data_IF_740833564772
#
_entry.id   IF_740833564772
#
_cell.length_a   1.000
_cell.length_b   1.000
_cell.length_c   1.000
_cell.angle_alpha   90.00
_cell.angle_beta   90.00
_cell.angle_gamma   90.00
#
_symmetry.space_group_name_H-M   'P 1'
#
loop_
_entity.id
_entity.type
_entity.pdbx_description
1 polymer ?
#
# COMPACT_ATOMS: atom_id res chain seq x y z
N UNK A 1 -5.66 40.11 -14.32
CA UNK A 1 -6.37 39.60 -14.29
C UNK A 1 -5.85 38.74 -15.73
N UNK A 2 -5.89 37.51 -15.58
CA UNK A 2 -5.08 36.41 -16.75
C UNK A 2 -6.40 35.36 -16.97
N UNK A 3 -7.44 35.33 -18.06
CA UNK A 3 -8.74 34.70 -18.22
C UNK A 3 -8.32 33.03 -17.95
N UNK A 4 -8.79 32.54 -17.13
CA UNK A 4 -8.84 30.80 -17.61
C UNK A 4 -9.62 30.66 -18.62
N UNK A 5 -9.02 30.24 -19.69
CA UNK A 5 -9.50 29.61 -20.50
C UNK A 5 -9.37 28.00 -20.18
N UNK A 6 -10.87 27.60 -20.02
CA UNK A 6 -11.00 26.31 -19.93
C UNK A 6 -10.75 25.61 -20.93
N UNK A 7 -9.73 24.75 -21.21
CA UNK A 7 -9.46 24.35 -22.63
C UNK A 7 -10.02 23.00 -22.19
N UNK A 8 -11.39 22.19 -22.66
CA UNK A 8 -11.39 21.30 -22.83
C UNK A 8 -11.27 20.93 -24.04
N UNK A 9 -10.05 19.94 -24.19
CA UNK A 9 -9.49 19.67 -25.07
C UNK A 9 -10.03 18.03 -25.17
N UNK A 10 -11.41 17.89 -25.95
CA UNK A 10 -11.48 17.16 -26.53
C UNK A 10 -10.68 15.98 -27.31
N UNK A 11 -9.33 15.16 -26.43
CA UNK A 11 -8.71 14.46 -27.78
C UNK A 11 -9.45 13.08 -27.65
N UNK A 12 -9.85 12.47 -28.84
CA UNK A 12 -9.99 11.57 -29.39
C UNK A 12 -9.70 10.35 -28.77
N UNK A 13 -10.57 9.20 -28.14
CA UNK A 13 -9.80 7.77 -27.02
C UNK A 13 -8.49 7.28 -28.18
N UNK A 14 -8.23 7.72 -29.60
CA UNK A 14 -7.65 7.15 -30.83
C UNK A 14 -6.09 7.58 -30.75
N UNK A 15 -6.02 8.67 -30.07
CA UNK A 15 -4.36 8.87 -29.50
C UNK A 15 -4.16 8.71 -28.00
N UNK A 16 -5.11 7.95 -27.60
CA UNK A 16 -5.27 7.52 -26.15
C UNK A 16 -4.12 6.08 -26.11
N UNK A 17 -5.01 4.77 -27.28
CA UNK A 17 -4.29 3.69 -27.57
C UNK A 17 -2.76 3.33 -27.65
N UNK A 18 -2.09 4.47 -28.48
CA UNK A 18 -1.01 4.48 -28.85
C UNK A 18 0.41 4.35 -28.31
N UNK A 19 0.24 5.25 -26.85
CA UNK A 19 1.08 5.77 -26.11
C UNK A 19 1.68 4.52 -25.34
N UNK A 20 2.60 3.86 -25.96
CA UNK A 20 3.83 2.71 -24.33
C UNK A 20 4.74 3.95 -24.18
N UNK A 21 4.70 5.28 -24.45
CA UNK A 21 5.84 6.01 -23.55
C UNK A 21 5.66 6.14 -22.11
N UNK A 22 7.09 5.99 -22.09
CA UNK A 22 6.88 6.35 -20.10
C UNK A 22 7.12 7.70 -19.26
N UNK A 23 5.38 8.11 -19.64
CA UNK A 23 5.60 9.39 -19.29
C UNK A 23 5.21 9.68 -17.75
N UNK A 24 5.53 10.44 -17.41
CA UNK A 24 5.74 10.81 -15.73
C UNK A 24 3.84 11.03 -15.12
N UNK A 25 3.71 10.52 -14.22
CA UNK A 25 2.19 10.48 -14.13
C UNK A 25 2.06 11.69 -13.86
N UNK A 26 2.45 12.70 -13.16
CA UNK A 26 1.99 14.19 -12.69
C UNK A 26 1.95 14.84 -14.41
N UNK A 27 2.90 14.82 -15.46
CA UNK A 27 2.66 15.21 -16.20
C UNK A 27 1.45 14.94 -16.98
N UNK A 28 1.35 13.52 -17.19
CA UNK A 28 0.02 13.12 -17.82
C UNK A 28 -1.73 13.49 -16.38
N UNK A 29 -1.77 13.44 -15.47
CA UNK A 29 -2.59 13.93 -14.22
C UNK A 29 -2.75 15.32 -15.11
N UNK A 30 -1.84 16.26 -15.36
CA UNK A 30 -2.05 17.70 -15.33
C UNK A 30 -2.27 18.19 -16.65
N UNK A 31 -2.50 17.35 -17.99
CA UNK A 31 -2.55 17.09 -18.79
C UNK A 31 -4.25 16.83 -18.95
N UNK A 32 -4.18 16.09 -18.18
CA UNK A 32 -5.98 15.21 -18.68
C UNK A 32 -6.85 15.83 -17.59
N UNK A 33 -6.13 16.26 -16.07
CA UNK A 33 -7.41 16.54 -15.18
C UNK A 33 -7.14 17.92 -14.78
N UNK A 34 -7.98 18.67 -14.16
CA UNK A 34 -7.80 19.96 -13.54
C UNK A 34 -6.92 19.40 -12.00
N UNK A 35 -6.36 21.00 -11.79
CA UNK A 35 -5.70 20.92 -10.43
C UNK A 35 -6.23 19.93 -8.85
N UNK A 36 -7.34 20.41 -9.25
CA UNK A 36 -8.82 20.01 -7.80
C UNK A 36 -8.82 18.98 -8.05
N UNK A 37 -9.10 18.32 -9.44
CA UNK A 37 -9.47 16.63 -9.36
C UNK A 37 -8.16 16.09 -9.27
N UNK A 38 -6.62 16.07 -9.54
CA UNK A 38 -5.70 15.88 -9.50
C UNK A 38 -5.54 15.47 -7.38
N UNK A 39 -5.45 16.73 -7.11
CA UNK A 39 -5.35 16.88 -5.80
C UNK A 39 -6.21 15.85 -4.81
N UNK A 40 -7.60 15.78 -5.37
CA UNK A 40 -8.64 14.78 -4.65
C UNK A 40 -8.45 13.90 -5.22
N UNK A 41 -7.82 12.94 -6.49
CA UNK A 41 -7.30 11.86 -6.89
C UNK A 41 -6.36 11.33 -5.84
N UNK A 42 -5.54 12.09 -5.55
CA UNK A 42 -4.17 11.63 -4.86
C UNK A 42 -4.65 11.26 -3.49
N UNK A 43 -5.74 11.66 -2.67
CA UNK A 43 -6.43 11.46 -1.55
C UNK A 43 -6.99 10.12 -1.67
N UNK A 44 -8.00 9.77 -3.26
CA UNK A 44 -8.54 8.25 -3.08
C UNK A 44 -7.76 7.56 -2.18
N UNK A 45 -8.26 6.46 -1.96
CA UNK A 45 -8.25 5.14 -1.38
C UNK A 45 -7.79 4.64 -2.87
N UNK A 46 -8.44 4.40 -3.91
CA UNK A 46 -7.96 3.62 -5.33
C UNK A 46 -6.08 4.19 -5.71
N UNK A 47 -5.80 5.66 -5.64
CA UNK A 47 -5.13 6.05 -5.62
C UNK A 47 -3.83 6.12 -4.49
N UNK A 48 -3.85 6.09 -3.24
CA UNK A 48 -2.98 5.59 -2.36
C UNK A 48 -2.64 4.32 -2.64
N UNK A 49 -3.88 3.07 -2.49
CA UNK A 49 -3.60 1.72 -2.77
C UNK A 49 -2.28 1.59 -4.03
N UNK A 50 -2.76 2.13 -5.12
CA UNK A 50 -1.95 2.12 -6.12
C UNK A 50 -0.48 2.24 -6.21
N UNK A 51 -0.69 3.58 -5.14
CA UNK A 51 1.34 4.00 -4.96
C UNK A 51 1.37 2.64 -3.81
N UNK A 52 0.58 2.25 -3.00
CA UNK A 52 0.90 1.42 -1.92
C UNK A 52 1.73 0.06 -2.52
N UNK A 53 1.15 -0.45 -3.40
CA UNK A 53 1.56 -1.58 -4.02
C UNK A 53 2.44 -1.17 -5.42
N UNK A 54 2.99 0.13 -5.28
CA UNK A 54 4.00 0.32 -6.63
C UNK A 54 3.28 -0.47 -8.32
N UNK A 55 1.84 -0.38 -7.99
CA UNK A 55 1.36 -0.50 -9.35
C UNK A 55 1.39 1.19 -10.32
N UNK A 56 1.99 0.54 -11.21
CA UNK A 56 2.72 2.31 -12.13
C UNK A 56 1.55 2.63 -12.66
N UNK A 57 0.85 3.64 -12.41
CA UNK A 57 0.01 4.31 -13.29
C UNK A 57 0.07 4.57 -15.04
N UNK A 58 -0.69 4.18 -15.49
CA UNK A 58 -0.93 3.58 -17.16
C UNK A 58 -2.09 4.67 -17.81
N UNK A 59 -1.87 4.42 -18.86
CA UNK A 59 -2.83 5.62 -19.62
C UNK A 59 -4.68 5.18 -19.29
N UNK A 60 -4.53 3.84 -19.61
CA UNK A 60 -5.76 3.24 -19.83
C UNK A 60 -6.68 3.60 -18.74
N UNK A 61 -5.41 3.73 -17.52
CA UNK A 61 -6.24 4.59 -15.60
C UNK A 61 -6.76 5.35 -16.00
N UNK A 62 -6.17 6.77 -16.85
CA UNK A 62 -6.50 7.87 -17.31
C UNK A 62 -7.95 8.07 -18.13
N UNK A 63 -8.16 7.09 -18.82
CA UNK A 63 -9.23 7.31 -19.46
C UNK A 63 -10.60 6.57 -18.44
N UNK A 64 -10.21 5.43 -17.88
CA UNK A 64 -11.19 5.34 -16.53
C UNK A 64 -11.33 6.33 -15.75
N UNK A 65 -10.13 7.13 -15.16
CA UNK A 65 -10.68 8.22 -14.22
C UNK A 65 -11.76 9.22 -14.86
N UNK A 66 -11.33 9.48 -16.23
CA UNK A 66 -12.07 10.57 -16.93
C UNK A 66 -13.61 10.38 -17.58
N UNK A 67 -13.83 8.63 -17.35
CA UNK A 67 -15.54 8.46 -17.74
C UNK A 67 -15.65 8.38 -16.49
N UNK A 68 -15.08 7.78 -15.60
CA UNK A 68 -15.72 7.82 -13.95
C UNK A 68 -15.87 9.42 -13.31
N UNK A 69 -15.62 10.47 -13.72
CA UNK A 69 -15.79 11.54 -13.36
C UNK A 69 -17.11 12.12 -14.20
N UNK A 70 -17.22 11.66 -15.52
CA UNK A 70 -18.47 12.61 -16.55
C UNK A 70 -19.14 11.49 -16.19
N UNK A 71 -19.56 10.08 -16.03
CA UNK A 71 -20.58 9.48 -15.73
C UNK A 71 -21.12 9.56 -13.95
N UNK A 72 -19.87 10.04 -12.91
CA UNK A 72 -20.68 10.26 -11.49
C UNK A 72 -19.75 11.27 -10.88
N UNK A 73 -20.07 12.67 -11.13
CA UNK A 73 -19.44 13.66 -10.66
C UNK A 73 -19.24 14.10 -9.64
N UNK A 74 -20.69 13.38 -8.70
CA UNK A 74 -20.70 13.61 -7.04
C UNK A 74 -20.19 12.69 -6.73
N UNK A 75 -19.87 11.18 -7.00
CA UNK A 75 -19.18 10.10 -6.25
C UNK A 75 -18.06 9.43 -6.85
N UNK A 76 -17.54 9.80 -7.93
CA UNK A 76 -16.78 9.10 -9.22
C UNK A 76 -15.40 8.51 -8.52
N UNK A 77 -14.86 9.27 -7.17
CA UNK A 77 -13.88 8.76 -6.14
C UNK A 77 -14.02 6.93 -5.83
N UNK A 78 -15.43 6.59 -5.69
CA UNK A 78 -16.32 5.31 -5.02
C UNK A 78 -16.09 4.70 -6.03
N UNK A 79 -16.13 5.05 -7.62
CA UNK A 79 -16.45 4.32 -8.42
C UNK A 79 -15.05 3.77 -9.33
N UNK A 80 -13.92 4.23 -8.42
CA UNK A 80 -12.91 3.90 -8.81
C UNK A 80 -12.59 2.43 -8.62
N UNK A 81 -12.25 1.66 -9.86
CA UNK A 81 -11.94 0.16 -9.70
C UNK A 81 -10.69 -0.36 -10.83
N UNK A 82 -9.84 -1.21 -9.79
CA UNK A 82 -9.00 -2.08 -10.83
C UNK A 82 -9.79 -3.55 -10.83
N UNK A 83 -9.69 -3.71 -12.07
CA UNK A 83 -9.51 -5.35 -12.26
C UNK A 83 -8.33 -5.76 -12.12
N UNK A 84 -9.08 -7.01 -11.13
CA UNK A 84 -7.50 -7.49 -10.43
C UNK A 84 -7.64 -8.88 -11.10
N UNK A 85 -6.44 -9.48 -11.68
CA UNK A 85 -6.54 -11.06 -12.26
C UNK A 85 -5.56 -11.67 -11.36
N UNK A 86 -5.74 -12.20 -10.45
CA UNK A 86 -5.44 -13.31 -9.83
C UNK A 86 -5.22 -14.78 -10.28
N UNK A 87 -4.66 -14.49 -11.27
CA UNK A 87 -3.75 -15.46 -12.03
C UNK A 87 -2.19 -14.94 -12.36
N UNK A 88 -2.09 -13.48 -12.74
CA UNK A 88 -0.97 -12.86 -12.20
C UNK A 88 0.40 -12.72 -11.03
N UNK A 89 1.48 -13.39 -11.30
CA UNK A 89 2.21 -13.57 -9.88
C UNK A 89 2.59 -12.12 -9.61
N UNK A 90 2.71 -11.07 -10.31
CA UNK A 90 2.15 -10.14 -9.57
C UNK A 90 1.33 -9.43 -8.85
N UNK A 91 0.29 -9.77 -8.41
CA UNK A 91 -0.94 -9.62 -7.67
C UNK A 91 -0.64 -10.49 -6.52
N UNK A 92 -0.27 -11.31 -5.88
CA UNK A 92 -0.17 -11.93 -5.65
C UNK A 92 0.49 -11.50 -4.18
N UNK A 93 1.77 -11.82 -4.92
CA UNK A 93 2.91 -11.30 -3.27
C UNK A 93 2.64 -10.13 -3.22
N UNK A 94 2.45 -9.03 -3.82
CA UNK A 94 2.52 -7.58 -3.47
C UNK A 94 1.08 -6.71 -3.64
N UNK A 95 -0.03 -7.30 -3.75
CA UNK A 95 -1.01 -7.62 -3.14
C UNK A 95 -1.78 -8.69 -2.01
N UNK A 96 -2.37 -9.60 -2.77
CA UNK A 96 -3.23 -10.30 -2.22
C UNK A 96 -2.61 -10.68 -0.54
N UNK A 97 -1.48 -11.41 -1.20
CA UNK A 97 -0.94 -12.48 0.54
C UNK A 97 -0.71 -11.24 1.09
N UNK A 98 0.06 -10.26 1.18
CA UNK A 98 0.58 -8.99 1.77
C UNK A 98 -0.43 -8.37 2.46
N UNK A 99 -1.47 -8.07 1.85
CA UNK A 99 -2.27 -6.75 2.99
C UNK A 99 -3.17 -8.49 3.52
N UNK A 100 -3.33 -9.72 3.13
CA UNK A 100 -3.97 -10.87 4.19
C UNK A 100 -3.52 -10.57 5.11
N UNK A 101 -2.31 -10.58 5.35
CA UNK A 101 -1.15 -10.95 6.01
C UNK A 101 -0.97 -9.85 7.17
N UNK A 102 -1.33 -9.04 6.42
CA UNK A 102 -0.78 -7.54 7.59
C UNK A 102 -1.85 -7.20 7.96
N UNK A 103 -3.53 -7.67 7.36
CA UNK A 103 -4.73 -7.46 8.00
C UNK A 103 -4.60 -8.15 9.19
N UNK A 104 -3.74 -9.53 9.30
CA UNK A 104 -4.22 -10.71 10.60
C UNK A 104 -3.39 -10.13 11.68
N UNK A 105 -2.08 -9.86 10.47
CA UNK A 105 -1.16 -8.92 12.08
C UNK A 105 -1.73 -8.02 12.81
N UNK A 106 -2.55 -6.72 12.07
CA UNK A 106 -3.15 -6.14 12.79
C UNK A 106 -4.24 -6.32 13.87
N UNK A 107 -4.84 -7.54 13.46
CA UNK A 107 -5.84 -7.75 13.85
C UNK A 107 -5.67 -9.37 15.47
N UNK A 108 -4.36 -9.94 15.09
CA UNK A 108 -4.63 -10.98 16.41
C UNK A 108 -3.35 -10.52 17.02
N UNK A 109 -2.08 -9.55 16.45
CA UNK A 109 -0.89 -9.05 16.84
C UNK A 109 -0.96 -7.20 16.75
N UNK A 110 -1.97 -6.69 17.67
CA UNK A 110 -1.91 -5.54 17.61
C UNK A 110 -0.62 -4.48 18.09
N UNK A 111 -0.69 -4.92 19.40
CA UNK A 111 0.64 -4.70 20.28
C UNK A 111 1.90 -4.32 19.10
N UNK A 112 1.73 -5.37 18.58
CA UNK A 112 3.44 -5.14 17.39
C UNK A 112 3.24 -4.32 16.01
N UNK A 113 1.90 -4.56 15.65
CA UNK A 113 1.85 -3.28 15.02
C UNK A 113 1.66 -1.74 15.45
N UNK A 114 1.38 -1.34 16.79
CA UNK A 114 1.26 -0.35 17.36
C UNK A 114 3.04 0.06 18.04
N UNK A 115 3.71 -0.77 18.23
CA UNK A 115 4.82 -0.72 18.48
C UNK A 115 6.17 -0.53 17.63
N UNK A 116 5.51 -0.84 16.33
CA UNK A 116 6.35 -0.83 14.80
C UNK A 116 6.37 0.18 14.79
N UNK A 117 4.86 0.62 14.82
CA UNK A 117 5.11 1.94 13.98
C UNK A 117 4.90 3.05 15.21
N UNK A 118 5.43 2.96 16.49
CA UNK A 118 6.21 3.60 17.12
C UNK A 118 7.47 3.72 17.19
N UNK A 119 8.10 2.64 17.03
CA UNK A 119 9.46 2.35 16.27
C UNK A 119 9.86 3.58 14.94
N UNK A 120 9.01 3.37 14.01
CA UNK A 120 8.97 4.15 12.95
C UNK A 120 9.16 5.25 13.07
N UNK A 121 8.04 6.12 13.76
CA UNK A 121 8.00 8.09 14.37
C UNK A 121 9.41 7.78 15.06
N UNK A 122 9.82 7.02 16.16
CA UNK A 122 11.16 7.56 16.88
C UNK A 122 11.95 7.35 16.19
N UNK A 123 12.07 6.57 14.44
CA UNK A 123 13.11 6.82 14.04
C UNK A 123 13.51 7.42 13.16
N UNK A 124 12.44 8.63 12.63
CA UNK A 124 12.08 9.76 11.90
C UNK A 124 12.94 10.84 12.98
N UNK A 125 12.07 11.07 14.26
CA UNK A 125 12.73 11.69 15.72
C UNK A 125 14.40 11.58 15.46
N UNK A 126 14.54 10.83 15.72
CA UNK A 126 16.57 9.95 15.99
C UNK A 126 17.06 10.68 14.88
N UNK A 127 16.37 10.30 13.51
CA UNK A 127 17.02 11.01 12.10
C UNK A 127 17.38 12.53 12.11
N UNK A 128 16.28 13.22 12.65
CA UNK A 128 16.52 14.79 12.98
C UNK A 128 17.27 15.14 13.64
N UNK A 129 16.93 14.58 15.39
CA UNK A 129 17.95 15.02 16.50
C UNK A 129 19.20 14.63 15.89
N UNK A 130 19.94 13.56 14.88
CA UNK A 130 21.15 13.32 14.43
C UNK A 130 21.52 14.71 13.75
N UNK A 131 21.03 15.01 12.73
CA UNK A 131 21.42 16.09 11.35
C UNK A 131 21.38 17.40 12.28
N UNK A 132 20.22 17.95 13.48
CA UNK A 132 20.29 19.02 14.08
C UNK A 132 21.61 18.67 14.76
N UNK A 133 22.06 17.91 15.60
CA UNK A 133 23.29 17.65 16.33
C UNK A 133 24.15 17.90 15.26
N UNK A 134 24.56 17.47 14.21
CA UNK A 134 25.47 17.38 13.12
C UNK A 134 25.54 19.05 12.53
N UNK A 135 24.80 19.64 12.34
CA UNK A 135 24.01 21.32 12.41
C UNK A 135 25.37 22.33 12.93
N UNK A 136 24.18 22.09 14.42
CA UNK A 136 24.81 22.83 15.53
C UNK A 136 26.68 22.43 15.84
N UNK A 137 26.93 20.90 16.03
CA UNK A 137 28.62 20.82 16.38
C UNK A 137 29.10 21.89 14.93
N UNK A 138 28.74 21.77 13.67
CA UNK A 138 29.45 22.38 12.44
C UNK A 138 29.90 23.88 12.57
N UNK A 139 28.56 24.16 12.95
CA UNK A 139 28.49 25.73 13.02
C UNK A 139 28.98 26.81 14.10
N UNK A 140 28.62 25.80 15.55
CA UNK A 140 28.39 26.07 16.63
C UNK A 140 29.39 25.73 17.71
N UNK A 141 30.50 25.68 17.63
CA UNK A 141 31.47 24.45 18.16
C UNK A 141 32.46 25.23 19.44
N UNK A 142 31.48 25.90 19.89
CA UNK A 142 32.38 26.35 21.50
C UNK A 142 31.57 25.69 22.51
N UNK A 143 32.34 25.13 23.53
CA UNK A 143 31.86 24.38 24.52
C UNK A 143 31.37 24.55 25.43
N UNK A 144 30.67 25.66 25.55
CA UNK A 144 29.43 25.92 26.87
C UNK A 144 28.22 26.12 26.32
N UNK A 145 27.75 25.50 24.85
CA UNK A 145 26.43 25.69 24.55
C UNK A 145 25.97 24.83 25.23
N UNK A 146 24.56 24.71 26.15
CA UNK A 146 23.97 24.02 27.15
C UNK A 146 22.56 23.23 25.73
N UNK A 147 22.50 23.71 24.62
CA UNK A 147 22.02 23.60 23.46
C UNK A 147 22.09 22.03 23.56
N UNK A 148 23.88 22.55 22.57
CA UNK A 148 24.51 21.34 22.07
C UNK A 148 24.31 20.25 22.97
N UNK A 149 24.78 20.34 24.02
CA UNK A 149 24.56 18.88 25.56
C UNK A 149 23.07 18.24 25.11
N UNK A 150 22.37 19.06 25.64
CA UNK A 150 21.00 19.37 25.64
C UNK A 150 20.77 17.95 24.46
N UNK A 151 20.84 18.43 23.37
CA UNK A 151 19.99 17.63 21.73
C UNK A 151 20.96 16.62 21.40
N UNK A 152 22.49 16.61 22.41
CA UNK A 152 23.22 14.79 22.30
C UNK A 152 22.73 14.27 23.50
N UNK A 153 22.34 14.30 24.34
CA UNK A 153 21.55 14.08 25.46
C UNK A 153 19.93 13.28 25.24
N UNK A 154 19.44 13.91 24.36
CA UNK A 154 18.57 13.56 23.56
C UNK A 154 18.07 12.44 22.60
N UNK A 155 19.70 12.78 21.93
CA UNK A 155 20.10 11.83 20.67
C UNK A 155 20.35 10.87 21.23
N UNK A 156 21.14 10.68 22.62
CA UNK A 156 21.52 9.50 23.40
C UNK A 156 20.65 8.35 23.71
N UNK A 157 19.89 9.54 24.41
CA UNK A 157 18.19 8.39 25.15
C UNK A 157 17.62 8.26 23.91
N UNK A 158 17.42 8.63 22.85
CA UNK A 158 16.37 8.25 21.69
C UNK A 158 17.03 7.30 21.07
N UNK A 159 18.60 6.97 20.50
CA UNK A 159 19.22 5.62 20.39
C UNK A 159 18.65 4.33 21.28
N UNK A 160 18.91 4.91 22.70
CA UNK A 160 18.66 3.57 23.55
C UNK A 160 17.71 3.14 23.86
N UNK A 161 16.27 3.94 23.11
CA UNK A 161 14.90 3.46 23.35
C UNK A 161 14.33 2.98 22.25
N UNK A 162 15.44 3.73 21.33
CA UNK A 162 15.05 2.91 19.80
C UNK A 162 15.62 1.56 19.92
N UNK A 163 16.56 0.93 20.54
CA UNK A 163 17.48 -0.41 20.80
C UNK A 163 16.58 -1.37 21.22
N UNK A 164 15.79 -0.57 22.62
CA UNK A 164 15.19 -1.21 23.28
C UNK A 164 13.63 -1.65 22.35
N UNK A 165 13.01 -0.82 22.55
CA UNK A 165 11.61 -0.76 21.04
C UNK A 165 12.07 -2.04 20.35
N UNK A 166 12.86 -2.07 19.52
CA UNK A 166 13.47 -2.70 17.88
C UNK A 166 13.96 -4.35 18.99
N UNK A 167 14.27 -4.40 20.49
CA UNK A 167 14.47 -5.97 20.92
C UNK A 167 12.95 -6.57 21.12
N UNK A 168 12.12 -5.68 21.95
CA UNK A 168 10.39 -6.43 22.20
C UNK A 168 10.03 -6.57 20.57
N UNK A 169 9.99 -5.55 19.11
CA UNK A 169 9.42 -5.84 18.30
C UNK A 169 9.96 -7.59 17.94
N UNK A 170 11.19 -7.94 18.07
CA UNK A 170 12.10 -8.23 17.77
C UNK A 170 11.29 -9.83 18.46
N UNK A 171 11.17 -9.76 19.94
CA UNK A 171 10.71 -10.92 20.76
C UNK A 171 8.71 -11.13 20.23
N UNK A 172 8.06 -9.95 19.94
CA UNK A 172 7.00 -10.54 19.96
C UNK A 172 7.27 -11.10 18.39
N UNK A 173 8.02 -10.58 17.30
CA UNK A 173 7.97 -11.42 16.31
C UNK A 173 8.28 -12.68 16.26
N UNK A 174 9.25 -13.22 17.24
CA UNK A 174 9.25 -14.70 17.20
C UNK A 174 8.32 -15.20 17.91
N UNK A 175 7.56 -15.03 18.47
CA UNK A 175 6.02 -15.59 18.99
C UNK A 175 4.97 -15.65 17.92
N UNK A 176 5.35 -14.84 17.07
CA UNK A 176 4.18 -15.71 15.59
C UNK A 176 5.06 -16.67 15.15
N UNK A 177 3.86 -17.62 15.09
CA UNK A 177 4.26 -18.93 14.58
C UNK A 177 3.85 -19.37 12.85
N UNK A 178 3.41 -18.01 12.62
CA UNK A 178 2.63 -18.36 10.97
C UNK A 178 3.35 -17.36 10.43
N UNK A 179 4.45 -17.56 9.21
CA UNK A 179 4.92 -16.17 8.82
C UNK A 179 4.10 -15.94 7.24
N UNK A 180 4.27 -14.65 6.98
CA UNK A 180 4.20 -15.13 5.39
C UNK A 180 4.91 -14.84 4.44
N UNK A 181 6.15 -15.90 4.73
CA UNK A 181 6.48 -16.82 4.51
C UNK A 181 5.79 -18.01 3.83
N UNK A 182 5.84 -18.17 5.20
CA UNK A 182 4.90 -20.10 5.34
C UNK A 182 3.15 -19.28 4.39
N UNK A 183 3.02 -18.52 4.30
CA UNK A 183 1.66 -18.42 3.82
C UNK A 183 1.57 -18.14 2.17
N UNK A 184 2.78 -17.73 1.56
CA UNK A 184 2.96 -17.40 0.37
C UNK A 184 3.40 -18.87 -0.59
N UNK A 185 4.32 -19.96 1.15
CA UNK A 185 4.57 -21.32 -0.04
C UNK A 185 3.28 -22.02 0.05
N UNK A 186 2.26 -21.73 1.49
CA UNK A 186 1.23 -22.80 1.40
C UNK A 186 0.12 -22.48 0.08
N UNK A 187 0.11 -20.95 -0.46
CA UNK A 187 -0.16 -20.89 -1.54
C UNK A 187 0.01 -21.13 -2.53
N UNK A 188 1.47 -20.86 -2.77
CA UNK A 188 2.46 -21.92 -4.26
C UNK A 188 1.82 -23.09 -4.31
N UNK A 189 2.16 -24.07 -3.14
CA UNK A 189 2.05 -25.40 -2.99
C UNK A 189 0.36 -25.53 -3.58
N UNK A 190 -0.30 -25.04 -3.11
CA UNK A 190 -2.01 -25.32 -2.90
C UNK A 190 -2.24 -24.81 -4.31
N UNK A 191 -2.27 -23.36 -4.65
CA UNK A 191 -2.66 -22.96 -5.69
C UNK A 191 -2.04 -23.50 -6.93
N UNK A 192 -0.84 -23.16 -7.11
CA UNK A 192 -0.12 -23.48 -8.43
C UNK A 192 0.69 -24.88 -8.52
N UNK A 193 1.06 -25.74 -7.93
CA UNK A 193 1.68 -27.14 -7.30
C UNK A 193 0.14 -27.84 -7.35
N UNK A 194 -1.48 -27.67 -7.47
CA UNK A 194 -1.93 -28.43 -7.07
C UNK A 194 -1.37 -29.28 -6.17
N UNK A 195 -1.35 -29.39 -5.24
CA UNK A 195 -1.13 -29.73 -3.92
C UNK A 195 -2.70 -30.13 -2.93
N UNK A 196 -2.95 -30.85 -1.97
CA UNK A 196 -3.83 -31.09 -0.85
C UNK A 196 -3.36 -29.65 -0.07
N UNK A 197 -4.12 -29.02 0.20
CA UNK A 197 -4.54 -28.10 1.54
C UNK A 197 -4.22 -29.20 2.84
N UNK A 198 -2.72 -28.42 3.51
CA UNK A 198 -2.46 -29.15 4.52
C UNK A 198 -3.28 -29.02 5.58
N UNK A 199 -3.86 -30.11 6.63
CA UNK A 199 -4.52 -30.09 7.64
C UNK A 199 -4.11 -29.56 8.45
N UNK A 200 -2.41 -29.09 9.31
CA UNK A 200 -2.33 -28.87 10.43
C UNK A 200 -1.54 -27.76 10.45
N UNK A 201 -0.97 -27.10 10.82
CA UNK A 201 -0.15 -25.76 11.27
C UNK A 201 -0.10 -24.66 10.52
N UNK A 202 -1.72 -24.14 9.88
CA UNK A 202 -2.18 -23.36 8.85
C UNK A 202 -3.32 -22.80 9.90
N UNK A 203 -3.19 -21.48 10.23
CA UNK A 203 -4.47 -20.86 10.90
C UNK A 203 -5.56 -20.77 9.84
N UNK A 204 -6.64 -21.00 10.90
CA UNK A 204 -7.87 -20.94 9.96
C UNK A 204 -8.33 -19.56 9.09
N UNK A 205 -7.80 -18.62 9.19
CA UNK A 205 -7.75 -17.24 8.63
C UNK A 205 -7.32 -17.16 7.50
N UNK A 206 -6.15 -18.30 7.48
CA UNK A 206 -5.25 -18.48 6.17
C UNK A 206 -5.80 -19.49 5.17
N UNK A 207 -6.06 -20.51 5.84
CA UNK A 207 -7.06 -21.55 5.42
C UNK A 207 -7.93 -21.35 3.95
N UNK A 208 -8.94 -20.33 5.03
CA UNK A 208 -10.43 -19.56 4.18
C UNK A 208 -9.83 -19.42 3.34
N UNK A 209 -9.01 -18.11 2.92
CA UNK A 209 -8.21 -17.21 2.08
C UNK A 209 -8.07 -18.40 1.08
N UNK A 210 -7.06 -19.17 1.54
CA UNK A 210 -6.84 -20.07 0.10
C UNK A 210 -8.15 -20.83 -0.71
N UNK A 211 -8.89 -21.28 0.76
CA UNK A 211 -9.88 -22.24 -0.21
C UNK A 211 -11.08 -21.61 -0.33
N UNK A 212 -10.96 -20.36 -0.85
CA UNK A 212 -11.94 -19.33 -1.72
C UNK A 212 -10.78 -18.87 -2.52
N UNK A 213 -9.88 -18.76 -2.59
CA UNK A 213 -8.81 -18.47 -3.75
C UNK A 213 -9.02 -19.86 -5.08
N UNK A 214 -9.33 -21.24 -4.69
CA UNK A 214 -9.02 -22.30 -5.16
C UNK A 214 -10.60 -22.11 -5.81
N UNK A 215 -11.52 -22.00 -4.65
CA UNK A 215 -13.30 -21.93 -5.77
C UNK A 215 -12.99 -21.04 -6.44
N UNK A 216 -12.67 -19.47 -6.82
CA UNK A 216 -12.64 -18.95 -7.68
C UNK A 216 -11.53 -19.23 -9.02
N UNK A 217 -10.37 -20.08 -8.51
CA UNK A 217 -9.66 -20.78 -9.70
C UNK A 217 -10.68 -21.93 -10.63
N UNK A 218 -10.97 -23.06 -9.74
CA UNK A 218 -11.91 -24.02 -10.27
C UNK A 218 -13.15 -23.92 -10.69
N UNK A 219 -14.03 -22.39 -10.26
CA UNK A 219 -15.18 -22.39 -10.84
C UNK A 219 -15.53 -21.03 -11.10
N UNK A 220 -14.96 -19.60 -10.88
CA UNK A 220 -14.51 -18.91 -11.79
C UNK A 220 -15.76 -17.77 -10.65
N UNK A 221 -16.13 -18.38 -9.29
CA UNK A 221 -16.85 -17.94 -8.87
C UNK A 221 -15.83 -17.28 -7.54
N UNK A 222 -16.50 -15.43 -7.99
CA UNK A 222 -15.38 -14.47 -7.14
C UNK A 222 -16.50 -14.16 -6.05
N UNK A 223 -17.55 -14.27 -5.62
CA UNK A 223 -18.59 -13.58 -4.94
C UNK A 223 -18.07 -13.54 -3.17
N UNK A 224 -18.04 -14.98 -2.70
CA UNK A 224 -17.22 -14.98 -1.94
C UNK A 224 -16.10 -14.56 -1.08
N UNK A 225 -14.76 -14.39 -2.38
CA UNK A 225 -13.58 -13.96 -2.16
C UNK A 225 -13.75 -12.78 -2.06
N UNK A 226 -14.26 -12.06 -3.02
CA UNK A 226 -14.62 -10.38 -2.97
C UNK A 226 -15.27 -9.83 -1.81
N UNK A 227 -16.06 -10.70 -1.11
CA UNK A 227 -17.33 -9.61 -0.18
C UNK A 227 -15.90 -10.28 1.20
N UNK A 228 -15.05 -11.29 1.40
CA UNK A 228 -13.97 -11.61 2.55
C UNK A 228 -12.74 -10.34 2.55
N UNK A 229 -12.48 -10.14 1.21
CA UNK A 229 -11.69 -8.97 0.84
C UNK A 229 -11.70 -7.87 1.36
N UNK A 230 -13.31 -7.27 0.59
CA UNK A 230 -13.80 -5.76 1.17
C UNK A 230 -14.42 -5.70 1.96
N UNK A 231 -14.94 -6.50 2.98
CA UNK A 231 -14.82 -6.58 4.53
C UNK A 231 -13.40 -6.30 5.08
N UNK A 232 -12.28 -6.30 4.37
CA UNK A 232 -11.34 -6.26 5.34
C UNK A 232 -10.68 -4.97 4.76
N UNK A 233 -11.24 -4.39 3.65
CA UNK A 233 -10.41 -3.17 2.96
C UNK A 233 -9.03 -3.93 2.49
N UNK A 234 -9.33 -4.77 1.85
CA UNK A 234 -8.03 -5.57 1.00
C UNK A 234 -8.36 -5.34 -0.21
N UNK A 235 -9.87 -5.21 -0.76
CA UNK A 235 -9.86 -4.54 -2.56
C UNK A 235 -11.02 -3.46 -1.99
N UNK A 236 -11.28 -2.35 -3.26
CA UNK A 236 -12.16 -1.94 -2.70
C UNK A 236 -13.89 -2.40 -4.00
N UNK A 237 -14.65 -1.58 -3.12
CA UNK A 237 -16.03 -1.86 -3.56
C UNK A 237 -16.37 -2.16 -4.81
N UNK A 238 -15.78 -1.01 -6.12
CA UNK A 238 -15.52 -1.28 -7.32
C UNK A 238 -14.74 -1.95 -8.56
N UNK A 239 -14.39 -2.47 -7.51
CA UNK A 239 -13.28 -3.60 -8.51
C UNK A 239 -13.86 -4.97 -8.18
N UNK A 240 -13.01 -5.44 -9.60
CA UNK A 240 -13.23 -6.60 -10.25
C UNK A 240 -11.91 -7.61 -9.96
N UNK A 241 -12.47 -8.98 -9.38
CA UNK A 241 -11.61 -10.14 -9.44
C UNK A 241 -11.71 -11.47 -10.16
N UNK A 242 -10.31 -11.58 -10.88
CA UNK A 242 -10.66 -12.71 -11.90
C UNK A 242 -9.52 -13.82 -11.89
N UNK A 243 -9.97 -14.96 -12.44
CA UNK A 243 -9.33 -16.34 -12.44
C UNK A 243 -9.04 -16.52 -14.19
N UNK A 244 -7.76 -15.94 -14.72
CA UNK A 244 -7.58 -15.69 -16.12
C UNK A 244 -6.04 -16.23 -16.56
#
# INVERSE_FOLDING_TARGET
>A
MLNKTTCHLYLSDDEIYNSEDACKENDLLSKYLTRQQTDYLKKTDWFRRRKKWNIPFQYRDLTMIRQTIQAYPDNWDTCLSDTIILSGSRYWVSWLLNETYEYWIKDTHRELCDLEEEYSRSRIINSQLSALYTLYSTYYPQPEQTELSDIKNCLTESVQNLSRTQQDIYALRREIPFTLRHFINVFRDVIYHHKPLPDNGIPDYFRTAVQLILQLKNNNDDNQLYLWLNNRNICLTADKIHWC
#
